data_IF_990829052665
#
_entry.id   IF_990829052665
#
_cell.length_a   1.000
_cell.length_b   1.000
_cell.length_c   1.000
_cell.angle_alpha   90.00
_cell.angle_beta   90.00
_cell.angle_gamma   90.00
#
_symmetry.space_group_name_H-M   'P 1'
#
loop_
_entity.id
_entity.type
_entity.pdbx_description
1 polymer ?
#
# COMPACT_ATOMS: atom_id res chain seq x y z
N UNK A 1 12.61 -10.55 1.66
CA UNK A 1 12.12 -9.16 1.56
C UNK A 1 10.78 -9.23 1.39
N UNK A 2 10.48 -7.82 2.02
CA UNK A 2 8.80 -7.66 2.19
C UNK A 2 8.68 -6.30 0.79
N UNK A 3 7.97 -6.54 -0.13
CA UNK A 3 7.22 -5.64 -1.18
C UNK A 3 6.27 -5.09 -0.42
N UNK A 4 6.17 -3.72 -0.80
CA UNK A 4 5.16 -2.93 -0.75
C UNK A 4 4.60 -2.38 -1.56
N UNK A 5 3.28 -1.78 -1.62
CA UNK A 5 2.67 -0.49 -2.72
C UNK A 5 1.84 -0.08 -1.55
N UNK A 6 2.22 1.68 -2.14
CA UNK A 6 1.37 2.52 -1.71
C UNK A 6 0.19 3.50 -2.82
N UNK A 7 -0.93 3.20 -2.31
CA UNK A 7 -2.07 3.91 -3.40
C UNK A 7 -2.40 5.23 -2.87
N UNK A 8 -2.02 6.12 -3.75
CA UNK A 8 -2.05 7.17 -3.63
C UNK A 8 -0.68 8.05 -3.35
N UNK A 9 -0.33 9.26 -4.08
CA UNK A 9 0.88 9.70 -4.13
C UNK A 9 0.58 11.10 -3.85
N UNK A 10 -0.37 11.44 -2.79
CA UNK A 10 -0.49 12.56 -2.75
C UNK A 10 0.67 13.62 -1.29
N UNK A 11 0.20 13.96 -0.23
CA UNK A 11 1.00 14.35 0.52
C UNK A 11 1.69 12.93 1.73
N UNK A 12 0.21 12.66 2.21
CA UNK A 12 0.51 11.45 2.77
C UNK A 12 1.37 10.39 2.20
N UNK A 13 1.42 9.76 1.13
CA UNK A 13 1.75 9.16 0.08
C UNK A 13 2.76 8.97 -0.24
N UNK A 14 3.60 10.85 -0.63
CA UNK A 14 5.24 11.00 -0.69
C UNK A 14 5.55 10.77 0.56
N UNK A 15 4.73 11.38 1.47
CA UNK A 15 5.98 11.14 3.07
C UNK A 15 5.98 9.37 3.60
N UNK A 16 5.29 8.46 3.18
CA UNK A 16 5.40 7.45 3.43
C UNK A 16 6.53 6.48 2.48
N UNK A 17 6.39 7.50 1.23
CA UNK A 17 7.34 7.03 0.17
C UNK A 17 9.07 7.69 0.74
N UNK A 18 8.82 8.87 1.21
CA UNK A 18 10.50 9.12 1.74
C UNK A 18 10.65 8.09 2.93
N UNK A 19 9.73 8.23 3.70
CA UNK A 19 10.17 7.74 5.15
C UNK A 19 10.65 5.99 4.46
N UNK A 20 10.19 5.41 3.73
CA UNK A 20 10.52 3.93 3.15
C UNK A 20 12.22 4.30 2.56
N UNK A 21 12.35 4.79 2.00
CA UNK A 21 13.52 4.89 1.13
C UNK A 21 14.84 5.86 2.08
N UNK A 22 13.64 6.30 2.90
CA UNK A 22 15.35 6.84 3.88
C UNK A 22 15.38 5.98 4.57
N UNK A 23 14.78 5.27 5.80
CA UNK A 23 15.39 4.48 6.41
C UNK A 23 14.89 3.23 6.14
N UNK A 24 15.31 2.87 4.59
CA UNK A 24 15.20 1.09 4.30
C UNK A 24 16.37 0.21 4.95
N UNK A 25 17.59 1.06 4.97
CA UNK A 25 18.89 0.39 5.72
C UNK A 25 18.46 0.09 7.19
N UNK A 26 17.95 0.97 7.90
CA UNK A 26 17.45 0.34 9.30
C UNK A 26 16.39 -0.60 9.20
N UNK A 27 15.04 -0.14 8.54
CA UNK A 27 14.29 -0.78 8.66
C UNK A 27 14.29 -2.96 8.22
N UNK A 28 15.59 -2.83 7.43
CA UNK A 28 16.27 -3.79 7.23
C UNK A 28 16.63 -4.78 8.04
N UNK A 29 17.54 -3.90 9.00
CA UNK A 29 18.30 -4.09 10.36
C UNK A 29 17.42 -4.59 11.48
N UNK A 30 16.33 -3.73 11.92
CA UNK A 30 15.56 -4.31 12.89
C UNK A 30 14.70 -5.52 12.65
N UNK A 31 14.56 -5.75 11.14
CA UNK A 31 13.41 -7.03 10.73
C UNK A 31 14.48 -8.03 10.30
N UNK A 32 15.62 -8.32 11.56
CA UNK A 32 15.89 -9.47 11.43
C UNK A 32 16.88 -9.69 9.20
N UNK A 33 17.41 -8.68 9.19
CA UNK A 33 18.05 -8.56 7.71
C UNK A 33 16.93 -8.36 6.52
N UNK A 34 15.99 -8.63 6.85
CA UNK A 34 14.78 -8.39 5.46
C UNK A 34 14.69 -6.98 5.14
N UNK A 35 14.47 -6.75 4.00
CA UNK A 35 14.41 -5.91 3.27
C UNK A 35 12.86 -5.13 3.21
N UNK A 36 12.70 -3.70 3.27
CA UNK A 36 11.31 -3.35 2.55
C UNK A 36 11.56 -2.64 1.30
N UNK A 37 10.97 -2.89 0.47
CA UNK A 37 10.80 -2.35 -0.90
C UNK A 37 9.43 -1.95 -1.45
N UNK A 38 9.68 -0.91 -2.42
CA UNK A 38 8.59 -0.01 -2.68
C UNK A 38 8.64 -0.70 -3.97
N UNK A 39 7.17 -1.42 -4.56
CA UNK A 39 7.40 -2.17 -5.87
C UNK A 39 6.17 -1.37 -6.92
N UNK A 40 5.04 -0.76 -5.97
CA UNK A 40 4.52 -0.18 -6.84
C UNK A 40 3.90 1.07 -5.98
N UNK A 41 3.59 2.29 -6.70
CA UNK A 41 3.10 3.30 -6.37
C UNK A 41 1.97 3.95 -7.26
N UNK A 42 0.50 3.50 -6.63
CA UNK A 42 -0.97 3.53 -7.65
C UNK A 42 -1.50 5.34 -7.91
N UNK A 43 -1.48 5.83 -8.80
CA UNK A 43 -2.05 6.87 -8.83
C UNK A 43 -2.68 7.38 -9.92
N UNK A 44 -3.62 7.85 -9.99
CA UNK A 44 -3.94 8.20 -11.87
C UNK A 44 -3.56 9.62 -12.41
N UNK A 45 -2.61 10.53 -11.50
CA UNK A 45 -1.97 10.95 -12.01
C UNK A 45 -0.56 10.82 -12.86
N UNK A 46 0.08 12.09 -13.54
CA UNK A 46 1.42 11.00 -14.25
C UNK A 46 2.32 11.88 -13.22
N UNK A 47 3.05 11.22 -12.68
CA UNK A 47 4.69 11.61 -12.19
C UNK A 47 6.14 11.79 -13.24
N UNK A 48 6.21 11.76 -14.72
CA UNK A 48 7.31 11.76 -15.29
C UNK A 48 8.75 12.40 -14.83
N UNK A 49 8.49 13.07 -13.95
CA UNK A 49 9.96 13.86 -13.48
C UNK A 49 10.20 12.99 -12.15
N UNK A 50 9.28 12.22 -11.76
CA UNK A 50 9.81 11.85 -10.86
C UNK A 50 11.29 10.70 -10.81
N UNK A 51 11.88 10.07 -9.77
CA UNK A 51 13.03 9.53 -10.11
C UNK A 51 12.92 8.21 -10.19
N UNK A 52 12.06 7.94 -9.34
CA UNK A 52 11.56 6.23 -9.67
C UNK A 52 9.91 5.87 -10.44
N UNK A 53 9.98 7.14 -11.47
CA UNK A 53 8.67 6.65 -11.79
C UNK A 53 8.15 5.78 -12.57
N UNK A 54 8.85 4.86 -12.88
CA UNK A 54 8.78 3.29 -13.46
C UNK A 54 8.13 2.53 -12.18
N UNK A 55 7.66 2.85 -10.97
CA UNK A 55 7.14 2.25 -9.90
C UNK A 55 5.59 2.96 -10.09
N UNK A 56 5.55 3.79 -10.72
CA UNK A 56 3.94 4.45 -10.45
C UNK A 56 3.29 3.82 -11.69
N UNK A 57 1.88 3.52 -11.26
CA UNK A 57 0.90 2.58 -12.45
C UNK A 57 -0.40 3.11 -12.03
N UNK A 58 -1.25 3.65 -13.28
CA UNK A 58 -2.48 3.61 -12.78
C UNK A 58 -3.43 2.45 -12.49
N UNK A 59 -3.23 1.21 -12.47
CA UNK A 59 -3.58 -0.20 -12.85
C UNK A 59 -3.93 -1.05 -11.86
N UNK A 60 -4.56 -0.28 -10.66
CA UNK A 60 -4.80 -1.49 -9.43
C UNK A 60 -5.07 -3.12 -9.56
N UNK A 61 -5.14 -3.66 -10.76
CA UNK A 61 -4.66 -5.07 -10.86
C UNK A 61 -3.19 -5.56 -10.48
N UNK A 62 -2.51 -4.85 -11.17
CA UNK A 62 -1.15 -4.79 -11.09
C UNK A 62 -0.66 -5.47 -9.68
N UNK A 63 -1.09 -4.23 -9.13
CA UNK A 63 -0.81 -4.45 -7.17
C UNK A 63 -1.37 -5.92 -6.85
N UNK A 64 -2.90 -5.99 -6.80
CA UNK A 64 -3.51 -6.93 -6.28
C UNK A 64 -3.36 -8.72 -7.12
N UNK A 65 -2.65 -8.71 -8.46
CA UNK A 65 -2.55 -9.67 -8.60
C UNK A 65 -0.78 -10.25 -8.86
N UNK A 66 -0.29 -9.34 -8.21
CA UNK A 66 1.67 -9.39 -8.00
C UNK A 66 1.68 -10.63 -6.10
N UNK A 67 1.65 -11.47 -6.13
CA UNK A 67 2.10 -12.27 -5.42
C UNK A 67 3.14 -11.86 -4.03
N UNK A 68 4.07 -11.07 -4.80
CA UNK A 68 5.15 -10.45 -4.00
C UNK A 68 4.58 -9.41 -3.41
N UNK A 69 3.33 -8.71 -3.92
CA UNK A 69 3.08 -7.74 -2.57
C UNK A 69 2.30 -8.54 -1.64
N UNK A 70 3.13 -8.00 -0.12
CA UNK A 70 2.59 -8.30 0.62
C UNK A 70 1.64 -7.36 1.68
N UNK A 71 2.15 -5.94 1.78
CA UNK A 71 1.29 -5.06 2.13
C UNK A 71 1.26 -3.72 1.38
N UNK A 72 0.55 -3.14 1.55
CA UNK A 72 -0.40 -2.24 0.41
C UNK A 72 -0.75 -0.83 2.11
N UNK A 73 0.09 0.07 1.78
CA UNK A 73 -0.21 1.32 2.23
C UNK A 73 -1.65 1.85 1.81
N UNK A 74 -3.04 2.73 2.38
CA UNK A 74 -4.04 3.17 1.78
C UNK A 74 -4.18 4.35 2.23
N UNK A 75 -3.30 5.54 0.72
CA UNK A 75 -3.25 6.67 1.52
C UNK A 75 -4.37 7.52 0.42
N UNK A 76 -5.20 7.38 0.29
CA UNK A 76 -5.72 7.92 -1.50
C UNK A 76 -6.36 8.92 -0.32
N UNK A 77 -7.01 9.14 0.41
CA UNK A 77 -8.09 9.87 1.32
C UNK A 77 -9.70 9.49 0.13
N UNK A 78 -10.92 9.85 1.36
CA UNK A 78 -12.11 9.52 0.78
C UNK A 78 -12.55 7.81 0.41
N UNK A 79 -13.37 7.92 0.66
CA UNK A 79 -14.20 6.07 0.53
C UNK A 79 -13.89 5.32 -0.61
N UNK A 80 -14.62 6.12 -1.99
CA UNK A 80 -14.62 5.41 -2.70
C UNK A 80 -13.33 6.07 -3.80
N UNK A 81 -12.76 4.79 -4.75
CA UNK A 81 -12.19 3.54 -4.63
C UNK A 81 -11.77 2.90 -3.78
N UNK A 82 -11.37 3.87 -2.57
CA UNK A 82 -10.39 3.00 -1.92
C UNK A 82 -10.94 1.67 -1.39
N UNK A 83 -12.52 1.93 -0.90
CA UNK A 83 -13.01 1.00 0.35
C UNK A 83 -12.94 -0.08 -0.64
N UNK A 84 -13.48 -0.42 -2.59
CA UNK A 84 -13.39 -1.57 -3.50
C UNK A 84 -12.19 -1.97 -3.60
N UNK A 85 -11.21 -1.14 -3.55
CA UNK A 85 -9.43 -2.09 -3.16
C UNK A 85 -8.54 -2.60 -2.24
N UNK A 86 -9.40 -1.80 -1.13
CA UNK A 86 -9.05 -2.71 -0.03
C UNK A 86 -9.86 -3.69 0.22
N UNK A 87 -11.03 -3.68 -0.20
CA UNK A 87 -11.83 -5.07 0.14
C UNK A 87 -11.02 -6.30 -0.49
N UNK A 88 -10.77 -5.78 -1.87
CA UNK A 88 -10.33 -6.51 -3.02
C UNK A 88 -8.91 -6.95 -2.67
N UNK A 89 -7.94 -6.18 -1.69
CA UNK A 89 -6.60 -6.68 -1.17
C UNK A 89 -6.76 -7.73 -0.08
N UNK A 90 -7.47 -7.33 0.86
CA UNK A 90 -7.84 -7.96 2.01
C UNK A 90 -8.51 -9.74 1.51
N UNK A 91 -9.34 -9.55 0.88
CA UNK A 91 -9.90 -11.09 0.17
C UNK A 91 -8.70 -11.95 -0.26
N UNK A 92 -7.65 -11.27 -0.82
CA UNK A 92 -6.55 -11.74 -1.68
C UNK A 92 -5.73 -11.97 -0.60
N UNK A 93 -5.36 -11.93 0.69
CA UNK A 93 -4.51 -12.34 1.69
C UNK A 93 -3.88 -11.36 2.03
N UNK A 94 -3.75 -10.03 0.97
CA UNK A 94 -3.26 -9.02 1.71
C UNK A 94 -2.92 -8.03 3.00
N UNK A 95 -2.04 -7.72 3.48
CA UNK A 95 -2.09 -6.86 4.55
C UNK A 95 -2.28 -4.97 3.91
N UNK A 96 -3.35 -5.04 4.99
CA UNK A 96 -3.17 -3.28 4.17
C UNK A 96 -3.47 -1.81 5.47
N UNK A 97 -2.65 -1.13 5.45
CA UNK A 97 -2.64 -0.21 6.14
C UNK A 97 -3.11 1.12 5.93
N UNK A 98 -3.94 1.66 6.71
CA UNK A 98 -4.63 2.91 7.02
C UNK A 98 -4.93 4.11 7.62
N UNK A 99 -4.86 5.01 7.65
CA UNK A 99 -5.24 5.76 8.31
C UNK A 99 -6.78 6.33 8.11
N UNK A 100 -7.60 6.18 7.70
CA UNK A 100 -8.86 6.59 6.83
C UNK A 100 -9.65 5.69 8.55
N UNK A 101 -10.14 6.39 8.74
CA UNK A 101 -11.12 4.92 10.13
C UNK A 101 -12.65 5.08 9.71
N UNK A 102 -13.19 5.64 8.52
CA UNK A 102 -14.56 5.29 8.09
C UNK A 102 -14.21 4.01 7.25
N UNK A 103 -12.92 3.90 6.15
CA UNK A 103 -12.76 3.02 5.62
C UNK A 103 -12.13 2.13 6.13
N UNK A 104 -11.65 1.49 7.29
CA UNK A 104 -11.38 0.81 8.07
C UNK A 104 -12.23 -0.09 8.61
N UNK A 105 -13.56 0.46 9.28
CA UNK A 105 -14.61 0.36 9.72
C UNK A 105 -15.28 -0.49 9.09
N UNK A 106 -15.67 0.09 7.79
CA UNK A 106 -16.34 -0.39 6.66
C UNK A 106 -15.78 -2.13 6.11
N UNK A 107 -14.31 -1.93 5.87
CA UNK A 107 -13.66 -3.04 5.90
C UNK A 107 -13.39 -4.26 6.28
N UNK A 108 -13.48 -3.72 7.68
CA UNK A 108 -13.73 -5.00 8.71
C UNK A 108 -15.23 -5.72 8.44
N UNK A 109 -16.13 -5.07 8.46
CA UNK A 109 -17.43 -5.19 8.53
C UNK A 109 -17.62 -5.88 7.35
N UNK A 110 -16.94 -5.81 6.47
CA UNK A 110 -17.26 -6.99 5.24
C UNK A 110 -16.47 -7.81 5.09
N UNK A 111 -15.44 -8.38 5.51
CA UNK A 111 -14.55 -9.18 5.42
C UNK A 111 -14.40 -10.16 6.88
N UNK A 112 -14.29 -11.57 6.91
CA UNK A 112 -14.26 -12.59 7.93
C UNK A 112 -12.09 -11.93 8.36
N UNK A 113 -11.87 -12.04 9.96
CA UNK A 113 -10.56 -11.58 10.26
C UNK A 113 -9.98 -12.35 9.82
N UNK A 114 -10.40 -13.56 9.95
CA UNK A 114 -8.61 -14.71 9.54
C UNK A 114 -8.53 -15.04 8.19
N UNK A 115 -9.16 -14.18 7.30
CA UNK A 115 -8.78 -14.25 5.76
C UNK A 115 -7.97 -12.37 5.56
N UNK A 116 -8.31 -11.60 6.53
CA UNK A 116 -8.66 -10.04 6.12
C UNK A 116 -7.35 -9.74 7.16
N UNK A 117 -6.49 -8.58 6.94
CA UNK A 117 -5.34 -8.20 7.63
C UNK A 117 -5.39 -6.45 7.49
N UNK A 118 -5.79 -5.83 8.27
CA UNK A 118 -5.94 -4.36 7.94
C UNK A 118 -5.27 -3.57 9.36
N UNK A 119 -4.06 -2.74 9.45
CA UNK A 119 -3.56 -2.14 10.27
C UNK A 119 -3.25 -1.04 10.08
N UNK A 120 -3.37 -0.62 11.47
CA UNK A 120 -3.18 1.12 11.78
C UNK A 120 -2.13 1.63 12.71
#
# INVERSE_FOLDING_TARGET
>A
MAKVAIMGYGTVGSGVYDIIKTNSDKLSRSANGESVHIKYILDIRDFDDHPEKELFTKEFNDILNDDEVSVVAEVMGGLHPAYEFTKSLLEAGKSVVTSNKELRDRAFGDCPREKCKLLL
#
